data_IF_493650432922
#
_entry.id   IF_493650432922
#
_cell.length_a   1.000
_cell.length_b   1.000
_cell.length_c   1.000
_cell.angle_alpha   90.00
_cell.angle_beta   90.00
_cell.angle_gamma   90.00
#
_symmetry.space_group_name_H-M   'P 1'
#
loop_
_entity.id
_entity.type
_entity.pdbx_description
1 polymer ?
#
# COMPACT_ATOMS: atom_id res chain seq x y z
N UNK A 1 -16.19 -9.98 -2.30
CA UNK A 1 -14.96 -10.63 -1.87
C UNK A 1 -14.14 -10.05 -1.20
N UNK A 2 -13.59 -10.13 0.23
CA UNK A 2 -13.01 -9.80 0.83
C UNK A 2 -11.57 -9.46 1.05
N UNK A 3 -10.76 -7.92 0.82
CA UNK A 3 -9.47 -8.56 0.27
C UNK A 3 -8.73 -7.61 1.42
N UNK A 4 -7.67 -8.37 1.98
CA UNK A 4 -6.85 -7.56 3.25
C UNK A 4 -5.85 -6.93 2.15
N UNK A 5 -5.16 -5.91 2.29
CA UNK A 5 -4.32 -4.87 1.52
C UNK A 5 -3.46 -4.41 2.33
N UNK A 6 -2.31 -4.92 2.51
CA UNK A 6 -1.17 -4.28 3.23
C UNK A 6 -0.18 -3.10 2.22
N UNK A 7 0.23 -2.24 2.96
CA UNK A 7 0.69 -1.85 2.20
C UNK A 7 -0.01 -0.46 1.25
N UNK A 8 -0.94 -0.17 1.48
CA UNK A 8 -2.38 0.22 0.55
C UNK A 8 -1.98 1.70 0.27
N UNK A 9 -0.79 2.45 0.94
CA UNK A 9 -0.48 4.06 0.55
C UNK A 9 0.77 3.79 -0.24
N UNK A 10 1.55 3.06 -0.42
CA UNK A 10 2.93 2.92 -1.57
C UNK A 10 2.03 2.89 -3.16
N UNK A 11 3.59 3.02 -3.81
CA UNK A 11 3.19 2.84 -5.24
C UNK A 11 1.42 2.37 -6.25
N UNK A 12 2.26 0.99 -5.18
CA UNK A 12 1.06 -0.09 -6.00
C UNK A 12 0.09 -0.52 -5.29
N UNK A 13 -0.14 -0.20 -4.02
CA UNK A 13 -1.14 -0.64 -2.98
C UNK A 13 -1.96 0.40 -4.04
N UNK A 14 -1.93 1.94 -3.73
CA UNK A 14 -2.96 2.84 -3.96
C UNK A 14 -3.35 1.97 -5.73
N UNK A 15 -2.35 2.15 -6.42
CA UNK A 15 -3.09 1.88 -7.99
C UNK A 15 -3.92 0.49 -7.68
N UNK A 16 -3.55 -0.27 -7.02
CA UNK A 16 -4.29 -1.53 -7.02
C UNK A 16 -5.53 -1.24 -6.18
N UNK A 17 -5.48 -0.41 -5.13
CA UNK A 17 -6.90 -0.42 -4.35
C UNK A 17 -8.05 0.16 -4.84
N UNK A 18 -7.89 2.05 -6.03
CA UNK A 18 -8.30 2.24 -6.91
C UNK A 18 -9.20 1.17 -7.48
N UNK A 19 -7.93 0.19 -8.22
CA UNK A 19 -8.58 -0.98 -9.50
C UNK A 19 -9.63 -1.72 -8.64
N UNK A 20 -9.66 -2.38 -7.57
CA UNK A 20 -10.36 -3.24 -6.91
C UNK A 20 -11.86 -2.64 -6.16
N UNK A 21 -11.84 -0.72 -5.86
CA UNK A 21 -12.84 -0.39 -5.55
C UNK A 21 -13.72 -0.22 -6.58
N UNK A 22 -13.62 -0.52 -8.04
CA UNK A 22 -14.57 -0.37 -8.98
C UNK A 22 -15.07 -1.53 -9.13
N UNK A 23 -14.87 -2.19 -8.64
CA UNK A 23 -16.03 -3.57 -8.16
C UNK A 23 -16.99 -3.60 -6.80
N UNK A 24 -18.40 -3.09 -7.61
CA UNK A 24 -19.45 -2.98 -6.41
C UNK A 24 -19.35 -4.24 -5.53
N UNK A 25 -19.06 -5.45 -5.70
CA UNK A 25 -18.84 -6.66 -4.61
C UNK A 25 -17.76 -7.00 -3.97
N UNK A 26 -16.59 -5.96 -3.81
CA UNK A 26 -15.51 -6.16 -3.44
C UNK A 26 -15.01 -5.11 -2.01
N UNK A 27 -15.23 -5.79 -1.07
CA UNK A 27 -14.49 -4.85 0.08
C UNK A 27 -13.01 -5.07 0.64
N UNK A 28 -12.71 -3.87 0.75
CA UNK A 28 -11.14 -3.97 0.66
C UNK A 28 -10.93 -2.97 2.07
N UNK A 29 -10.09 -3.63 2.81
CA UNK A 29 -9.56 -3.32 4.06
C UNK A 29 -7.78 -3.19 4.23
N UNK A 30 -7.28 -1.84 4.28
CA UNK A 30 -6.17 -1.53 3.60
C UNK A 30 -5.81 -1.57 5.47
N UNK A 31 -4.17 -1.68 5.48
CA UNK A 31 -3.27 -1.22 6.52
C UNK A 31 -2.37 -1.20 5.93
N UNK A 32 -1.43 -0.15 6.37
CA UNK A 32 -0.35 0.53 5.54
C UNK A 32 0.55 1.28 7.00
N UNK A 33 1.89 1.01 6.85
CA UNK A 33 2.77 1.48 7.75
C UNK A 33 3.47 2.48 6.85
N UNK A 34 2.90 4.22 7.87
CA UNK A 34 3.28 5.38 7.15
C UNK A 34 4.75 5.77 8.11
N UNK A 35 5.51 5.03 8.53
CA UNK A 35 6.62 4.89 8.93
C UNK A 35 7.81 5.67 7.94
N UNK A 36 8.43 6.52 8.95
CA UNK A 36 9.43 7.02 7.89
C UNK A 36 10.56 5.91 7.42
N UNK A 37 10.46 4.70 7.62
CA UNK A 37 11.30 3.78 7.73
C UNK A 37 12.56 3.20 6.72
N UNK A 38 12.56 3.87 5.53
CA UNK A 38 13.92 4.82 4.62
C UNK A 38 14.64 5.54 5.31
N UNK A 39 15.07 5.10 6.35
CA UNK A 39 16.12 5.81 6.47
C UNK A 39 17.26 6.21 5.63
N UNK A 40 17.54 7.45 4.85
CA UNK A 40 18.70 7.35 3.98
C UNK A 40 19.88 7.18 4.01
N UNK A 41 19.87 6.93 5.34
CA UNK A 41 21.22 6.42 5.53
C UNK A 41 21.78 4.97 5.00
N UNK A 42 21.35 4.13 4.52
CA UNK A 42 21.63 2.95 3.40
C UNK A 42 21.78 3.57 2.17
N UNK A 43 22.13 4.82 2.26
CA UNK A 43 22.10 5.02 0.68
C UNK A 43 23.49 6.03 0.49
N UNK A 44 23.91 6.39 1.73
CA UNK A 44 25.29 6.51 1.58
C UNK A 44 26.53 5.83 2.12
N UNK A 45 26.67 4.42 1.24
CA UNK A 45 27.94 4.28 0.73
C UNK A 45 29.11 5.42 0.67
N UNK A 46 30.15 6.11 1.25
CA UNK A 46 31.34 6.71 0.54
C UNK A 46 31.50 6.37 -0.58
#
# INVERSE_FOLDING_TARGET
MNIFLTGCCGFIGFSLAQKLLKNKNTNVIGLDNLNNYYSKKLKKKD
#
